data_IF_376690164955
#
_entry.id   IF_376690164955
#
_cell.length_a   1.000
_cell.length_b   1.000
_cell.length_c   1.000
_cell.angle_alpha   90.00
_cell.angle_beta   90.00
_cell.angle_gamma   90.00
#
_symmetry.space_group_name_H-M   'P 1'
#
loop_
_entity.id
_entity.type
_entity.pdbx_description
1 polymer ?
#
# COMPACT_ATOMS: atom_id res chain seq x y z
N UNK A 1 29.40 32.20 31.89
CA UNK A 1 28.49 32.11 31.25
C UNK A 1 28.77 30.85 29.96
N UNK A 2 28.80 29.52 30.21
CA UNK A 2 28.91 29.07 28.81
C UNK A 2 27.73 28.57 28.05
N UNK A 3 26.92 29.08 26.88
CA UNK A 3 25.84 28.89 26.37
C UNK A 3 26.57 27.62 25.45
N UNK A 4 25.73 26.54 25.82
CA UNK A 4 25.94 25.36 25.02
C UNK A 4 25.01 25.65 24.19
N UNK A 5 24.89 25.76 22.87
CA UNK A 5 23.89 25.76 21.73
C UNK A 5 23.77 23.88 21.66
N UNK A 6 22.46 23.49 22.06
CA UNK A 6 22.53 22.26 21.63
C UNK A 6 21.60 22.95 20.27
N UNK A 7 22.60 22.05 19.28
CA UNK A 7 22.35 21.33 18.17
C UNK A 7 21.39 20.17 18.30
N UNK A 8 20.10 20.89 17.95
CA UNK A 8 18.84 19.80 17.71
C UNK A 8 19.15 19.34 16.08
N UNK A 9 19.75 18.74 16.16
CA UNK A 9 20.05 17.77 14.70
C UNK A 9 18.95 17.48 14.11
N UNK A 10 17.75 18.26 13.54
CA UNK A 10 16.67 17.64 12.84
C UNK A 10 16.98 16.37 11.97
N UNK A 11 16.65 15.21 12.76
CA UNK A 11 15.93 14.21 12.39
C UNK A 11 15.95 14.04 11.07
N UNK A 12 16.11 14.25 9.97
CA UNK A 12 15.46 14.17 8.55
C UNK A 12 15.57 13.00 8.36
N UNK A 13 14.55 12.12 8.62
CA UNK A 13 14.60 10.69 7.89
C UNK A 13 14.91 10.62 6.87
N UNK A 14 15.95 10.05 6.49
CA UNK A 14 16.42 9.83 4.07
C UNK A 14 15.37 9.19 4.12
N UNK A 15 14.85 9.59 2.76
CA UNK A 15 14.24 9.04 1.83
C UNK A 15 14.80 7.65 1.11
N UNK A 16 16.22 7.67 1.13
CA UNK A 16 16.69 6.59 0.36
C UNK A 16 16.71 5.19 1.63
N UNK A 17 16.96 5.61 2.75
CA UNK A 17 16.90 4.67 4.09
C UNK A 17 15.82 4.03 4.38
N UNK A 18 14.32 4.84 4.10
CA UNK A 18 13.15 4.94 4.28
C UNK A 18 12.05 3.81 3.11
N UNK A 19 12.59 4.48 2.13
CA UNK A 19 11.94 3.40 0.83
C UNK A 19 13.06 2.07 0.73
N UNK A 20 14.20 2.04 1.28
CA UNK A 20 14.91 0.52 1.45
C UNK A 20 14.93 -0.29 2.59
N UNK A 21 14.01 0.46 3.58
CA UNK A 21 13.22 -0.07 4.50
C UNK A 21 11.47 -0.88 4.38
N UNK A 22 10.73 0.46 3.41
CA UNK A 22 9.57 -0.08 3.10
C UNK A 22 9.82 -1.20 2.09
N UNK A 23 10.77 -0.89 1.13
CA UNK A 23 10.73 -2.37 0.35
C UNK A 23 11.18 -4.13 1.13
N UNK A 24 11.74 -3.79 1.98
CA UNK A 24 12.09 -4.94 3.23
C UNK A 24 11.02 -5.57 3.91
N UNK A 25 9.98 -4.54 4.23
CA UNK A 25 9.14 -4.86 5.06
C UNK A 25 7.65 -5.54 4.30
N UNK A 26 7.12 -4.27 3.33
CA UNK A 26 6.29 -5.02 1.64
C UNK A 26 6.83 -6.48 1.48
N UNK A 27 8.17 -6.92 1.15
CA UNK A 27 9.10 -8.32 0.66
C UNK A 27 8.34 -9.13 1.59
N UNK A 28 8.57 -8.53 3.08
CA UNK A 28 8.34 -9.86 4.42
C UNK A 28 7.07 -10.15 4.08
N UNK A 29 6.30 -9.00 4.46
CA UNK A 29 4.71 -9.05 4.85
C UNK A 29 4.10 -9.96 3.43
N UNK A 30 4.73 -10.04 2.43
CA UNK A 30 4.23 -10.42 0.84
C UNK A 30 4.28 -11.87 0.86
N UNK A 31 5.97 -12.30 1.89
CA UNK A 31 5.63 -13.37 1.73
C UNK A 31 5.23 -14.44 3.29
N UNK A 32 4.97 -13.54 4.30
CA UNK A 32 3.95 -13.49 5.28
C UNK A 32 2.42 -14.62 4.93
N UNK A 33 1.97 -15.83 6.04
CA UNK A 33 0.82 -15.77 6.19
C UNK A 33 -0.25 -14.54 6.00
N UNK A 34 -1.37 -14.59 4.86
CA UNK A 34 -2.40 -13.71 4.70
C UNK A 34 -3.35 -13.92 5.96
N UNK A 35 -3.24 -12.36 6.55
CA UNK A 35 -4.24 -11.90 7.65
C UNK A 35 -5.53 -12.51 7.40
N UNK A 36 -6.37 -12.99 7.70
CA UNK A 36 -8.25 -13.63 7.50
C UNK A 36 -8.82 -12.12 6.80
N UNK A 37 -9.40 -13.04 6.41
CA UNK A 37 -10.66 -10.81 5.84
C UNK A 37 -11.66 -11.44 7.57
N UNK A 38 -11.77 -9.87 7.68
CA UNK A 38 -12.77 -9.69 8.76
C UNK A 38 -13.47 -8.50 8.27
N UNK A 39 -13.51 -8.12 7.32
CA UNK A 39 -14.65 -7.06 6.98
C UNK A 39 -14.86 -7.28 5.37
N UNK A 40 -16.02 -6.88 4.80
CA UNK A 40 -16.73 -7.12 3.70
C UNK A 40 -17.58 -5.91 3.35
N UNK A 41 -17.45 -5.46 1.69
CA UNK A 41 -17.75 -4.78 1.28
C UNK A 41 -18.18 -4.89 -0.28
N UNK A 42 -19.66 -5.01 -0.55
CA UNK A 42 -19.85 -5.68 -1.65
C UNK A 42 -19.81 -7.20 -1.77
N UNK A 43 -18.93 -7.28 -3.22
CA UNK A 43 -18.69 -9.11 -3.41
C UNK A 43 -16.86 -8.93 -2.80
N UNK A 44 -16.19 -7.74 -1.73
CA UNK A 44 -14.98 -7.89 -1.54
C UNK A 44 -14.92 -7.92 -0.53
N UNK A 45 -14.24 -9.18 0.11
CA UNK A 45 -13.62 -9.47 1.56
C UNK A 45 -12.20 -9.19 1.35
N UNK A 46 -11.65 -8.48 2.86
CA UNK A 46 -10.44 -8.24 3.04
C UNK A 46 -10.48 -7.60 4.53
N UNK A 47 -9.08 -8.31 5.06
CA UNK A 47 -8.73 -7.79 6.13
C UNK A 47 -8.56 -6.56 6.40
N UNK A 48 -9.27 -5.48 7.37
CA UNK A 48 -8.83 -4.38 8.02
C UNK A 48 -8.16 -4.24 9.22
N UNK A 49 -7.03 -3.70 9.56
CA UNK A 49 -6.42 -3.39 10.52
C UNK A 49 -7.52 -2.56 11.37
N UNK A 50 -7.20 -2.54 12.91
CA UNK A 50 -7.79 -1.93 13.72
C UNK A 50 -7.48 -0.16 13.50
N UNK A 51 -8.57 0.76 13.74
CA UNK A 51 -7.82 1.87 13.45
C UNK A 51 -8.37 2.72 12.05
N UNK A 52 -9.01 1.69 11.08
CA UNK A 52 -9.37 1.76 9.59
C UNK A 52 -10.81 1.47 9.68
N UNK A 53 -11.65 2.64 9.34
CA UNK A 53 -12.93 2.64 8.88
C UNK A 53 -13.12 2.62 6.90
N UNK A 54 -14.16 2.01 6.81
CA UNK A 54 -15.05 2.29 5.43
C UNK A 54 -15.45 3.42 5.30
N UNK A 55 -15.23 4.94 4.31
CA UNK A 55 -15.67 6.11 4.10
C UNK A 55 -16.78 5.97 3.55
N UNK A 56 -16.42 5.27 2.07
CA UNK A 56 -17.30 5.44 0.53
C UNK A 56 -16.59 4.27 0.17
N UNK A 57 -18.01 3.26 -0.95
CA UNK A 57 -17.23 2.47 -1.70
C UNK A 57 -18.25 2.67 -3.10
N UNK A 58 -17.74 1.76 -4.03
CA UNK A 58 -17.76 2.10 -5.53
C UNK A 58 -17.39 0.75 -6.18
N UNK A 59 -17.97 0.00 -7.08
CA UNK A 59 -17.95 -1.36 -7.66
C UNK A 59 -16.43 -1.71 -7.18
N UNK A 60 -15.00 -0.89 -8.16
CA UNK A 60 -13.86 -1.21 -8.23
C UNK A 60 -13.02 -0.61 -6.98
N UNK A 61 -13.71 0.40 -6.21
CA UNK A 61 -12.36 1.09 -4.93
C UNK A 61 -13.70 1.33 -3.90
N UNK A 62 -12.71 1.21 -2.92
CA UNK A 62 -12.74 1.24 -1.35
C UNK A 62 -12.28 2.45 -0.20
N UNK A 63 -13.12 3.51 -0.36
CA UNK A 63 -12.17 4.38 0.53
C UNK A 63 -11.94 3.81 1.92
N UNK A 64 -10.88 4.08 2.41
CA UNK A 64 -10.27 3.52 3.70
C UNK A 64 -10.15 5.02 4.47
N UNK A 65 -10.12 4.85 5.95
CA UNK A 65 -9.88 6.03 6.40
C UNK A 65 -9.22 5.44 7.61
N UNK A 66 -7.73 6.25 8.31
CA UNK A 66 -7.20 5.44 9.77
C UNK A 66 -6.45 7.33 10.21
N UNK A 67 -7.19 7.90 11.18
CA UNK A 67 -7.19 8.92 11.24
C UNK A 67 -7.50 10.61 10.51
N UNK A 68 -6.19 10.91 10.07
CA UNK A 68 -6.33 11.79 8.97
C UNK A 68 -6.65 11.35 7.57
N UNK A 69 -5.82 9.88 7.60
CA UNK A 69 -5.09 9.26 6.30
C UNK A 69 -5.88 8.72 5.69
N UNK A 70 -6.34 9.07 4.22
CA UNK A 70 -6.76 8.53 3.24
C UNK A 70 -6.50 7.44 2.52
N UNK A 71 -6.88 6.05 2.07
CA UNK A 71 -6.65 5.33 1.68
C UNK A 71 -7.37 5.02 0.09
N UNK A 72 -7.02 4.36 -0.83
CA UNK A 72 -8.16 4.02 -1.82
C UNK A 72 -7.37 2.76 -2.41
N UNK A 73 -8.11 1.89 -2.07
CA UNK A 73 -8.65 0.16 -2.33
C UNK A 73 -9.02 0.35 -3.11
N UNK A 74 -8.19 -0.24 -4.62
CA UNK A 74 -9.23 -0.27 -6.04
C UNK A 74 -8.70 -2.16 -6.05
N UNK A 75 -10.16 -2.55 -6.86
CA UNK A 75 -9.85 -3.44 -7.15
C UNK A 75 -10.37 -4.27 -8.46
N UNK A 76 -9.70 -4.63 -9.35
CA UNK A 76 -9.94 -5.30 -10.80
C UNK A 76 -10.71 -7.02 -10.03
N UNK A 77 -12.03 -6.89 -10.33
CA UNK A 77 -12.31 -8.57 -10.32
C UNK A 77 -12.32 -9.33 -11.61
N UNK A 78 -11.58 -8.77 -12.50
CA UNK A 78 -11.34 -9.73 -13.77
C UNK A 78 -9.73 -10.39 -13.68
N UNK A 79 -9.13 -9.74 -12.65
CA UNK A 79 -8.16 -9.93 -12.21
C UNK A 79 -7.50 -11.13 -11.31
N UNK A 80 -6.15 -12.11 -11.66
CA UNK A 80 -6.14 -12.89 -10.37
C UNK A 80 -4.77 -12.45 -9.68
N UNK A 81 -4.81 -13.91 -8.67
CA UNK A 81 -3.55 -12.43 -7.64
C UNK A 81 -2.17 -12.73 -8.57
N UNK A 82 -1.85 -13.42 -9.69
CA UNK A 82 -0.66 -13.56 -10.20
C UNK A 82 -0.59 -12.35 -11.64
N UNK A 83 -1.42 -11.89 -11.49
CA UNK A 83 -1.49 -10.62 -12.77
C UNK A 83 -0.96 -9.60 -12.61
N UNK A 84 -0.11 -8.96 -13.40
CA UNK A 84 0.61 -7.68 -13.30
C UNK A 84 -0.57 -6.29 -14.38
N UNK A 85 -1.58 -6.85 -14.44
CA UNK A 85 -2.56 -5.83 -15.83
C UNK A 85 -2.15 -4.60 -14.45
N UNK A 86 -2.77 -4.47 -12.91
CA UNK A 86 -3.36 -3.24 -11.78
C UNK A 86 -2.00 -3.06 -12.10
N UNK A 87 -0.82 -3.57 -12.10
CA UNK A 87 0.93 -2.87 -12.14
C UNK A 87 1.12 -2.06 -13.39
N UNK A 88 0.84 -2.75 -14.66
CA UNK A 88 1.18 -2.05 -15.56
C UNK A 88 0.31 -1.16 -15.95
N UNK A 89 -0.98 -0.75 -15.72
CA UNK A 89 -1.30 0.31 -15.68
C UNK A 89 -0.88 1.43 -14.63
N UNK A 90 -0.41 0.78 -13.30
CA UNK A 90 -0.45 1.91 -12.49
C UNK A 90 0.89 2.61 -12.78
N UNK A 91 2.08 1.88 -13.28
CA UNK A 91 3.34 2.41 -13.62
C UNK A 91 3.14 3.64 -14.70
N UNK A 92 2.38 2.80 -16.04
CA UNK A 92 1.97 3.75 -16.95
C UNK A 92 1.39 5.62 -16.69
N UNK A 93 0.48 5.50 -14.99
CA UNK A 93 0.42 6.80 -14.95
C UNK A 93 1.84 8.41 -14.55
N UNK A 94 3.09 7.45 -14.89
CA UNK A 94 4.12 8.15 -14.19
C UNK A 94 5.24 8.01 -15.37
N UNK A 95 5.67 9.28 -15.56
CA UNK A 95 6.86 9.66 -15.76
C UNK A 95 7.85 8.72 -15.38
N UNK A 96 8.27 8.96 -13.85
CA UNK A 96 9.19 8.52 -13.86
C UNK A 96 8.69 8.40 -11.78
N UNK A 97 8.94 7.12 -11.29
CA UNK A 97 8.83 6.62 -10.13
C UNK A 97 10.34 6.88 -9.27
N UNK A 98 10.37 6.77 -8.11
CA UNK A 98 11.60 6.89 -7.34
C UNK A 98 11.49 5.43 -6.91
N UNK A 99 10.56 4.79 -6.04
CA UNK A 99 10.70 3.33 -6.52
C UNK A 99 9.74 2.79 -6.74
N UNK A 100 9.96 1.65 -7.52
CA UNK A 100 9.38 0.74 -8.75
C UNK A 100 9.89 -0.88 -8.22
N UNK A 101 9.54 -1.47 -7.48
CA UNK A 101 9.94 -3.17 -6.37
C UNK A 101 8.49 -3.85 -7.46
N UNK A 102 9.16 -5.38 -7.78
CA UNK A 102 8.30 -6.41 -7.85
C UNK A 102 8.62 -7.50 -7.05
N UNK A 103 7.63 -8.49 -6.86
CA UNK A 103 7.78 -9.45 -5.95
C UNK A 103 6.93 -10.97 -6.69
N UNK A 104 7.56 -11.86 -6.42
CA UNK A 104 6.62 -12.98 -6.50
C UNK A 104 6.83 -13.88 -5.42
N UNK A 105 5.96 -14.73 -5.13
CA UNK A 105 6.11 -15.46 -3.56
C UNK A 105 6.14 -17.16 -4.33
N UNK A 106 5.97 -18.14 -3.38
CA UNK A 106 5.93 -19.69 -3.61
C UNK A 106 4.68 -19.94 -4.38
N UNK A 107 3.17 -19.17 -3.69
CA UNK A 107 1.96 -19.83 -4.47
C UNK A 107 1.97 -18.83 -5.86
N UNK A 108 2.85 -18.32 -6.45
CA UNK A 108 2.53 -17.57 -7.73
C UNK A 108 1.70 -16.16 -7.64
N UNK A 109 1.70 -15.51 -6.83
CA UNK A 109 1.46 -13.86 -6.55
C UNK A 109 2.13 -13.40 -6.94
N UNK A 110 1.97 -12.12 -8.22
CA UNK A 110 2.71 -11.37 -7.74
C UNK A 110 2.15 -9.94 -7.13
N UNK A 111 3.12 -9.25 -6.55
CA UNK A 111 3.35 -7.82 -5.55
C UNK A 111 3.81 -7.18 -6.07
N UNK A 112 3.51 -5.80 -6.10
CA UNK A 112 4.63 -4.79 -6.33
C UNK A 112 4.34 -3.27 -5.35
N UNK A 113 5.12 -2.76 -5.32
CA UNK A 113 5.73 -1.58 -4.72
C UNK A 113 6.08 -0.35 -5.50
N UNK A 114 5.55 0.99 -5.62
CA UNK A 114 4.95 2.03 -5.83
C UNK A 114 5.78 3.44 -5.44
N UNK A 115 6.86 4.07 -5.42
CA UNK A 115 6.88 5.51 -4.56
C UNK A 115 7.25 6.45 -5.19
N UNK A 116 6.16 7.38 -5.12
CA UNK A 116 6.65 8.89 -6.02
C UNK A 116 6.37 10.10 -4.83
N UNK A 117 7.67 10.45 -5.28
CA UNK A 117 8.15 11.71 -4.11
C UNK A 117 7.31 13.18 -4.65
N UNK A 118 6.23 13.60 -3.63
CA UNK A 118 5.47 14.40 -4.10
C UNK A 118 6.36 16.12 -3.94
N UNK A 119 5.92 16.85 -4.71
CA UNK A 119 6.84 18.30 -4.05
C UNK A 119 6.80 18.81 -3.04
N UNK A 120 5.86 18.23 -2.31
CA UNK A 120 5.32 18.97 -1.00
C UNK A 120 6.15 18.07 -0.48
N UNK A 121 6.26 19.28 0.77
CA UNK A 121 7.24 18.56 2.33
C UNK A 121 7.56 17.07 2.71
N UNK A 122 8.16 16.46 2.27
CA UNK A 122 8.55 15.09 2.59
C UNK A 122 7.06 13.98 2.40
N UNK A 123 6.38 14.23 1.31
CA UNK A 123 5.14 13.15 1.42
C UNK A 123 5.45 12.47 0.31
N UNK A 124 4.74 11.58 0.28
CA UNK A 124 4.87 10.50 -0.72
C UNK A 124 3.57 10.15 -1.33
N UNK A 125 3.62 9.56 -2.58
CA UNK A 125 2.52 8.34 -2.84
C UNK A 125 3.25 7.15 -3.32
N UNK A 126 2.48 6.61 -1.94
CA UNK A 126 2.63 5.19 -2.06
C UNK A 126 1.65 4.14 -2.29
N UNK A 127 2.41 3.30 -3.36
CA UNK A 127 0.68 2.10 -3.43
C UNK A 127 1.49 0.91 -3.74
N UNK A 128 0.61 0.07 -3.07
CA UNK A 128 1.30 -1.23 -2.94
C UNK A 128 0.13 -2.31 -3.63
N UNK A 129 0.70 -3.15 -4.03
CA UNK A 129 -0.54 -3.94 -5.17
C UNK A 129 -0.42 -5.83 -4.72
N UNK A 130 -0.87 -6.32 -4.91
CA UNK A 130 -1.16 -7.74 -5.39
C UNK A 130 -1.94 -8.13 -6.11
N UNK A 131 -1.65 -8.73 -7.51
CA UNK A 131 -2.35 -9.30 -8.64
C UNK A 131 -3.34 -7.99 -8.76
N UNK A 132 -4.86 -8.73 -8.94
CA UNK A 132 -5.93 -7.56 -9.15
C UNK A 132 -6.48 -6.34 -8.41
N UNK A 133 -5.67 -6.50 -7.75
CA UNK A 133 -5.81 -5.26 -6.02
C UNK A 133 -4.58 -4.35 -6.15
N UNK A 134 -4.79 -3.11 -5.49
CA UNK A 134 -4.40 -2.35 -5.26
C UNK A 134 -4.37 -1.44 -4.00
N UNK A 135 -3.92 -0.86 -2.99
CA UNK A 135 -3.72 0.38 -2.14
C UNK A 135 -2.97 1.51 -2.13
N UNK A 136 -3.62 2.83 -2.29
CA UNK A 136 -2.84 4.24 -2.62
C UNK A 136 -3.25 5.27 -1.30
N UNK A 137 -1.64 5.41 -1.40
CA UNK A 137 -2.22 7.21 -0.13
C UNK A 137 -1.00 7.81 -0.34
N UNK A 138 -1.18 9.09 0.43
CA UNK A 138 -0.54 9.84 0.47
C UNK A 138 -0.06 10.20 2.11
N UNK A 139 1.51 9.86 2.23
CA UNK A 139 2.13 9.80 3.44
C UNK A 139 3.22 10.32 3.29
N UNK A 140 4.03 10.83 4.88
CA UNK A 140 5.57 11.21 5.20
C UNK A 140 6.43 10.11 4.94
N UNK A 141 7.55 10.86 4.49
CA UNK A 141 8.72 10.05 4.54
C UNK A 141 8.93 8.93 5.77
N UNK A 142 8.61 9.68 7.16
CA UNK A 142 9.20 8.81 8.26
C UNK A 142 7.64 8.12 8.50
N UNK A 143 6.94 7.39 7.72
CA UNK A 143 5.89 6.93 7.89
C UNK A 143 5.47 6.01 7.04
N UNK A 144 6.73 5.82 5.83
CA UNK A 144 6.16 5.23 4.87
C UNK A 144 6.60 3.64 4.96
N UNK A 145 7.50 3.26 6.01
CA UNK A 145 7.81 1.84 6.49
C UNK A 145 6.47 1.62 6.89
N UNK A 146 6.53 2.29 8.01
CA UNK A 146 5.02 1.89 8.85
C UNK A 146 3.65 1.12 7.98
N UNK A 147 3.11 2.29 7.36
CA UNK A 147 2.21 2.29 7.22
C UNK A 147 2.17 0.98 5.84
N UNK A 148 3.07 1.15 5.12
CA UNK A 148 3.25 -0.29 4.10
C UNK A 148 3.13 -1.42 4.40
N UNK A 149 3.26 -2.03 5.82
CA UNK A 149 2.78 -3.26 6.37
C UNK A 149 1.51 -3.66 6.44
N UNK A 150 0.75 -2.26 7.07
CA UNK A 150 -1.23 -2.24 6.92
C UNK A 150 -1.02 -2.58 4.99
N UNK A 151 -0.59 -1.69 4.68
CA UNK A 151 -1.07 -2.17 2.86
C UNK A 151 -1.05 -3.15 2.59
N UNK A 152 0.16 -3.88 2.33
CA UNK A 152 -0.03 -5.13 2.25
C UNK A 152 -0.38 -6.06 2.84
N UNK A 153 -0.70 -6.26 4.38
CA UNK A 153 -1.64 -7.15 4.93
C UNK A 153 -3.00 -6.44 4.77
N UNK A 154 -3.62 -5.84 4.19
CA UNK A 154 -4.92 -5.43 3.30
C UNK A 154 -4.91 -5.87 2.17
N UNK A 155 -3.73 -5.89 0.96
CA UNK A 155 -4.20 -5.92 -0.27
C UNK A 155 -4.39 -7.75 -0.21
N UNK A 156 -3.16 -8.27 0.22
CA UNK A 156 -2.58 -9.39 0.31
C UNK A 156 -3.96 -10.21 0.51
N UNK A 157 -4.82 -9.80 1.10
CA UNK A 157 -5.72 -10.37 1.74
C UNK A 157 -7.10 -10.58 1.38
N UNK A 158 -7.37 -9.41 0.25
CA UNK A 158 -7.94 -9.17 -0.56
C UNK A 158 -8.86 -10.94 -1.39
N UNK A 159 -9.93 -11.05 -1.53
CA UNK A 159 -10.93 -12.07 -1.76
C UNK A 159 -12.03 -11.80 -2.63
N UNK A 160 -12.22 -11.95 -4.17
CA UNK A 160 -13.67 -11.61 -4.49
C UNK A 160 -14.35 -12.73 -4.68
N UNK A 161 -15.84 -12.68 -4.21
CA UNK A 161 -16.72 -13.54 -4.49
C UNK A 161 -17.46 -13.51 -5.26
N UNK A 162 -17.61 -13.86 -6.60
CA UNK A 162 -18.09 -14.15 -8.01
C UNK A 162 -19.40 -14.94 -7.41
N UNK A 163 -20.85 -13.64 -7.91
CA UNK A 163 -22.05 -13.71 -7.82
C UNK A 163 -21.91 -15.26 -8.28
N UNK A 164 -22.28 -16.12 -7.85
CA UNK A 164 -23.80 -17.46 -9.06
C UNK A 164 -24.44 -16.43 -9.96
N UNK A 165 -24.71 -16.85 -10.90
CA UNK A 165 -25.38 -16.41 -12.02
C UNK A 165 -26.47 -17.68 -11.39
N UNK A 166 -27.80 -17.49 -11.34
CA UNK A 166 -28.77 -18.20 -11.06
C UNK A 166 -29.06 -18.50 -12.24
#
# INVERSE_FOLDING_TARGET
MLSILFLSACNNVSFKEESKATIKTVKTTFNEKEKKPNKKSGNVHFYLPSGYSIKDQTPNNIILQNGSDTYILFINPHENTSSEVVYKATIEQYKKLDTNEKFKNNENKFGFLTIKQLKDDNLNELTIGVGGAKITTQVKTSDLNNESKNMMQIVNSVKYTKESKE
#
